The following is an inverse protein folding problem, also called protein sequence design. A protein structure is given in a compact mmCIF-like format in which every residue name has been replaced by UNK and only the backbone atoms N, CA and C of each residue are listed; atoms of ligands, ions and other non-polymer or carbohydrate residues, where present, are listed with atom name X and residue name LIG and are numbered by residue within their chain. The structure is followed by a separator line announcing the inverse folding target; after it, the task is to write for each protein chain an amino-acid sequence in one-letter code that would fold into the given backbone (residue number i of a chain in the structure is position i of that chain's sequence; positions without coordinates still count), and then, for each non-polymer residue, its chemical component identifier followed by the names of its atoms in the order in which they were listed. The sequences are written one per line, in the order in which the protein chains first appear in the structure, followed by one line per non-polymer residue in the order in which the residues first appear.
data_IF_668490090242
#
_entry.id   IF_668490090242
#
_cell.length_a   1.000
_cell.length_b   1.000
_cell.length_c   1.000
_cell.angle_alpha   90.00
_cell.angle_beta   90.00
_cell.angle_gamma   90.00
#
_symmetry.space_group_name_H-M   'P 1'
#
loop_
_entity.id
_entity.type
_entity.pdbx_description
1 polymer ?
#
# COMPACT_ATOMS: atom_id res chain seq x y z
N UNK A 1 -14.93 -9.72 6.03
CA UNK A 1 -15.38 -9.16 4.61
C UNK A 1 -13.82 -8.97 3.87
N UNK A 2 -13.95 -9.13 2.60
CA UNK A 2 -12.46 -9.79 1.59
C UNK A 2 -12.47 -8.80 0.24
N UNK A 3 -11.48 -7.65 -0.23
CA UNK A 3 -11.41 -7.25 -1.02
C UNK A 3 -10.74 -8.38 -2.38
N UNK A 4 -11.53 -8.16 -3.40
CA UNK A 4 -11.26 -8.75 -4.56
C UNK A 4 -11.01 -7.67 -5.56
N UNK A 5 -10.05 -6.92 -6.11
CA UNK A 5 -10.02 -6.29 -7.42
C UNK A 5 -8.22 -6.61 -7.95
N UNK A 6 -8.51 -6.90 -9.64
CA UNK A 6 -7.55 -7.26 -10.27
C UNK A 6 -6.19 -7.86 -9.97
N UNK A 7 -6.79 -9.48 -9.45
CA UNK A 7 -5.87 -10.10 -9.19
C UNK A 7 -5.21 -10.10 -7.79
N UNK A 8 -5.60 -8.67 -7.00
CA UNK A 8 -5.32 -8.76 -5.95
C UNK A 8 -6.37 -9.08 -4.75
N UNK A 9 -6.41 -9.79 -4.07
CA UNK A 9 -7.59 -10.28 -2.85
C UNK A 9 -6.64 -9.93 -1.21
N UNK A 10 -7.38 -9.33 -0.55
CA UNK A 10 -7.08 -8.60 0.91
C UNK A 10 -7.99 -9.26 1.46
N UNK A 11 -7.94 -10.48 2.52
CA UNK A 11 -9.02 -10.77 3.94
C UNK A 11 -9.00 -9.66 4.80
N UNK A 12 -9.90 -8.84 5.24
CA UNK A 12 -9.70 -7.47 5.72
C UNK A 12 -9.65 -7.93 7.08
N UNK A 13 -8.77 -7.27 7.99
CA UNK A 13 -8.62 -7.65 9.76
C UNK A 13 -9.81 -6.55 9.97
N UNK A 14 -10.75 -6.94 11.17
CA UNK A 14 -11.38 -5.83 12.04
C UNK A 14 -10.96 -4.64 12.48
N UNK A 15 -12.00 -3.86 11.39
CA UNK A 15 -11.84 -2.18 12.16
C UNK A 15 -10.64 -1.58 10.51
N UNK A 16 -10.38 -2.10 9.22
CA UNK A 16 -9.95 -2.24 8.40
C UNK A 16 -11.12 -1.57 7.25
N UNK A 17 -10.68 -0.13 6.25
CA UNK A 17 -11.60 -0.38 4.94
C UNK A 17 -10.26 -0.64 4.07
N UNK A 18 -10.66 -1.35 2.98
CA UNK A 18 -10.07 -0.87 1.61
C UNK A 18 -10.62 -0.21 0.47
N UNK A 19 -10.01 0.11 -0.58
CA UNK A 19 -10.81 0.30 -1.82
C UNK A 19 -9.45 0.11 -2.60
N UNK A 20 -9.59 -0.20 -4.21
CA UNK A 20 -9.00 -0.78 -5.01
C UNK A 20 -9.78 -0.12 -6.31
N UNK A 21 -8.82 0.50 -7.25
CA UNK A 21 -9.59 0.94 -8.52
C UNK A 21 -8.34 0.55 -9.71
N UNK A 22 -8.66 0.52 -10.72
CA UNK A 22 -7.78 0.60 -12.22
C UNK A 22 -7.25 2.30 -12.13
N UNK A 23 -5.83 2.35 -12.64
CA UNK A 23 -5.42 4.20 -12.40
C UNK A 23 -5.95 4.02 -14.38
N UNK A 24 -6.11 5.05 -14.40
CA UNK A 24 -6.27 5.35 -16.06
C UNK A 24 -5.10 4.88 -17.01
N UNK A 25 -5.66 3.95 -17.80
CA UNK A 25 -4.33 3.79 -19.04
C UNK A 25 -4.34 5.32 -20.17
N UNK A 26 -2.68 5.33 -20.46
CA UNK A 26 -2.78 6.35 -21.60
C UNK A 26 -2.88 5.09 -23.12
N UNK A 27 -3.28 3.99 -22.68
CA UNK A 27 -3.15 3.40 -24.04
C UNK A 27 -4.53 2.79 -24.37
N UNK A 28 -5.26 3.32 -25.24
CA UNK A 28 -6.84 2.58 -25.62
C UNK A 28 -6.84 1.67 -25.55
N UNK A 29 -8.09 1.20 -24.87
CA UNK A 29 -8.73 0.35 -24.56
C UNK A 29 -8.19 -1.09 -23.59
N UNK A 30 -6.84 -0.47 -23.31
CA UNK A 30 -5.99 -1.52 -22.50
C UNK A 30 -6.49 -0.96 -20.98
N UNK A 31 -6.68 -2.16 -20.42
CA UNK A 31 -6.84 -2.11 -18.71
C UNK A 31 -5.58 -1.85 -17.81
N UNK A 32 -5.87 -0.45 -16.71
CA UNK A 32 -5.12 -0.01 -16.14
C UNK A 32 -4.78 -0.55 -15.05
N UNK A 33 -3.58 -0.56 -14.41
CA UNK A 33 -2.44 -0.99 -12.87
C UNK A 33 -3.36 -0.38 -11.90
N UNK A 34 -3.54 -1.54 -10.87
CA UNK A 34 -4.14 -1.34 -10.07
C UNK A 34 -3.22 -0.55 -9.22
N UNK A 35 -4.47 0.70 -8.27
CA UNK A 35 -4.18 1.03 -6.82
C UNK A 35 -5.22 0.44 -5.78
N UNK A 36 -4.93 0.16 -4.87
CA UNK A 36 -5.41 -0.41 -3.48
C UNK A 36 -5.02 0.54 -2.60
N UNK A 37 -5.83 0.80 -1.94
CA UNK A 37 -5.23 1.83 -0.59
C UNK A 37 -6.45 0.96 0.61
N UNK A 38 -5.95 0.57 1.86
CA UNK A 38 -6.08 0.27 3.17
C UNK A 38 -5.83 1.15 4.45
N UNK A 39 -6.58 1.24 5.50
CA UNK A 39 -6.76 2.36 6.47
C UNK A 39 -7.54 1.88 7.46
N UNK A 40 -6.77 1.93 8.40
CA UNK A 40 -7.97 1.66 9.96
C UNK A 40 -8.74 3.38 9.76
N UNK A 41 -8.85 4.06 9.56
CA UNK A 41 -9.78 5.26 9.32
C UNK A 41 -10.61 4.83 8.27
N UNK A 42 -11.81 5.45 8.48
CA UNK A 42 -12.35 5.81 6.62
C UNK A 42 -11.99 6.27 6.01
N UNK A 43 -11.71 5.69 4.69
CA UNK A 43 -11.16 6.43 3.51
C UNK A 43 -12.31 7.48 2.70
N UNK A 44 -11.58 8.47 2.61
CA UNK A 44 -12.19 9.53 1.73
C UNK A 44 -12.45 9.24 0.21
N UNK A 45 -13.54 9.88 -0.49
CA UNK A 45 -13.69 9.43 -1.64
C UNK A 45 -12.79 9.65 -2.96
N UNK A 46 -12.41 10.92 -2.44
CA UNK A 46 -11.06 11.75 -3.30
C UNK A 46 -9.88 11.57 -2.24
N UNK A 47 -8.54 10.71 -2.42
CA UNK A 47 -7.74 10.63 -2.17
C UNK A 47 -6.69 10.74 -3.16
N UNK A 48 -5.62 11.23 -2.94
CA UNK A 48 -4.04 10.97 -3.48
C UNK A 48 -3.47 9.53 -3.43
N UNK A 49 -3.08 8.92 -4.94
CA UNK A 49 -2.55 7.59 -5.07
C UNK A 49 -1.33 7.43 -3.45
N UNK A 50 -0.92 8.01 -2.84
CA UNK A 50 -0.05 7.92 -1.91
C UNK A 50 -0.55 8.40 -0.33
N UNK A 51 -1.61 8.16 -0.31
CA UNK A 51 -2.50 9.11 1.07
C UNK A 51 -2.87 10.45 1.26
N UNK A 52 -2.41 10.94 0.18
CA UNK A 52 -3.19 12.98 0.78
C UNK A 52 -4.51 13.12 0.88
N UNK A 53 -4.90 13.45 1.89
CA UNK A 53 -5.96 13.18 2.20
C UNK A 53 -6.61 12.25 3.19
N UNK A 54 -6.09 11.15 3.71
CA UNK A 54 -6.38 10.60 4.27
C UNK A 54 -5.08 9.80 5.44
N UNK A 55 -3.98 10.42 4.88
CA UNK A 55 -2.36 10.33 6.10
C UNK A 55 -3.08 11.67 7.31
N UNK A 56 -3.51 12.51 6.98
CA UNK A 56 -3.58 13.82 8.08
C UNK A 56 -5.31 13.41 8.84
N UNK A 57 -6.01 12.31 8.89
CA UNK A 57 -6.97 12.16 9.58
C UNK A 57 -6.84 10.59 10.16
N UNK A 58 -5.32 10.45 10.13
CA UNK A 58 -4.71 9.11 11.09
C UNK A 58 -4.39 9.98 12.28
N UNK A 59 -5.32 9.22 13.32
CA UNK A 59 -4.74 9.02 14.80
C UNK A 59 -3.18 8.28 15.16
N UNK A 60 -2.96 8.48 16.47
CA UNK A 60 -1.75 7.38 16.70
C UNK A 60 -1.40 6.29 16.78
N UNK A 61 -2.82 5.45 16.57
CA UNK A 61 -2.59 4.04 16.30
C UNK A 61 -3.07 3.70 15.46
N UNK A 62 -3.44 4.78 14.00
CA UNK A 62 -3.43 4.17 12.73
C UNK A 62 -2.67 3.90 11.67
N UNK A 63 -3.24 3.08 11.12
CA UNK A 63 -1.87 2.64 9.64
C UNK A 63 -3.30 3.49 8.50
N UNK A 64 -1.97 3.95 7.36
CA UNK A 64 -2.48 3.75 5.45
C UNK A 64 -1.62 3.13 5.24
N UNK A 65 -2.06 2.38 4.00
CA UNK A 65 -1.10 1.57 2.96
C UNK A 65 -1.75 1.78 1.46
N UNK A 66 -1.04 2.05 0.45
CA UNK A 66 -1.21 2.31 -0.19
C UNK A 66 -0.22 1.11 -1.01
N UNK A 67 -0.97 0.20 -2.18
CA UNK A 67 -0.52 -0.53 -2.79
C UNK A 67 -0.59 -0.32 -3.90
N UNK A 68 0.12 0.28 -4.96
CA UNK A 68 0.64 0.63 -6.55
C UNK A 68 1.18 -0.12 -7.16
N UNK A 69 0.45 -0.69 -8.01
CA UNK A 69 0.95 -1.26 -9.39
C UNK A 69 1.69 -0.42 -10.15
N UNK A 70 3.08 -0.61 -11.24
CA UNK A 70 3.73 0.23 -12.13
C UNK A 70 3.41 -1.01 -13.75
N UNK A 71 4.14 -0.46 -14.48
CA UNK A 71 3.37 -0.62 -15.68
C UNK A 71 4.41 -2.26 -15.88
N UNK A 72 3.63 -3.43 -16.36
CA UNK A 72 4.17 -4.77 -16.28
C UNK A 72 5.38 -5.05 -17.24
N UNK A 73 6.17 -3.70 -17.62
CA UNK A 73 7.01 -4.06 -18.41
C UNK A 73 8.62 -3.39 -17.47
N UNK A 74 8.18 -3.03 -16.46
CA UNK A 74 8.85 -2.34 -15.22
C UNK A 74 9.81 -3.61 -14.73
N UNK A 75 8.92 -4.97 -14.36
CA UNK A 75 9.06 -6.05 -13.79
C UNK A 75 10.44 -6.44 -14.52
N UNK A 76 11.82 -7.10 -13.32
CA UNK A 76 12.30 -7.60 -13.45
C UNK A 76 13.64 -6.01 -13.58
N UNK A 77 12.98 -4.77 -13.30
CA UNK A 77 13.98 -3.67 -13.18
C UNK A 77 14.54 -3.91 -12.06
N UNK A 78 16.00 -2.98 -11.67
CA UNK A 78 16.48 -3.20 -10.52
C UNK A 78 16.01 -2.55 -9.69
N UNK A 79 15.15 -1.77 -9.49
CA UNK A 79 14.88 -1.17 -8.02
C UNK A 79 13.18 -1.96 -8.16
N UNK A 80 12.34 -3.01 -8.88
CA UNK A 80 11.47 -4.14 -8.43
C UNK A 80 12.11 -5.21 -8.30
N UNK A 81 13.67 -5.44 -8.40
CA UNK A 81 14.41 -6.53 -7.81
C UNK A 81 13.68 -7.62 -6.85
N UNK A 82 13.52 -7.27 -5.44
CA UNK A 82 12.75 -7.91 -4.80
C UNK A 82 11.60 -8.60 -5.06
N UNK A 83 11.49 -9.69 -4.93
CA UNK A 83 10.45 -10.79 -4.97
C UNK A 83 9.61 -10.98 -3.96
N UNK A 84 8.45 -11.33 -4.08
CA UNK A 84 7.63 -11.31 -3.06
C UNK A 84 7.11 -10.15 -2.07
N UNK A 85 6.19 -10.52 -1.32
CA UNK A 85 5.26 -9.26 -0.08
C UNK A 85 6.71 -8.89 0.41
N UNK A 86 6.65 -7.74 0.54
CA UNK A 86 7.63 -6.78 1.81
C UNK A 86 7.90 -7.60 3.12
N UNK A 87 8.41 -7.55 3.78
CA UNK A 87 8.50 -8.10 5.23
C UNK A 87 8.61 -6.72 6.57
N UNK A 88 8.17 -5.73 7.15
CA UNK A 88 7.81 -4.75 7.85
C UNK A 88 8.73 -4.98 8.87
N UNK A 89 9.35 -4.14 8.72
CA UNK A 89 10.06 -3.89 10.34
C UNK A 89 10.12 -2.84 10.57
N UNK A 90 9.58 -2.38 12.10
CA UNK A 90 9.68 -1.04 12.76
C UNK A 90 10.56 -0.07 12.46
N UNK A 91 11.87 -0.69 12.55
CA UNK A 91 13.36 -0.01 11.92
C UNK A 91 13.06 0.56 10.36
N UNK A 92 12.37 0.30 9.38
CA UNK A 92 12.18 0.59 8.17
C UNK A 92 11.33 2.10 8.01
N UNK A 93 10.04 2.56 9.01
CA UNK A 93 9.42 3.42 9.69
C UNK A 93 10.31 4.72 9.94
N UNK A 94 10.71 5.91 9.16
CA UNK A 94 11.02 6.65 9.58
C UNK A 94 10.48 8.43 9.42
N UNK A 95 10.27 9.45 10.00
CA UNK A 95 9.94 10.75 10.17
C UNK A 95 9.86 11.54 8.74
N UNK A 96 11.48 10.68 8.21
CA UNK A 96 11.76 11.78 7.19
C UNK A 96 11.36 11.30 5.97
N UNK A 97 10.83 10.30 5.89
CA UNK A 97 10.29 9.63 4.82
C UNK A 97 8.96 10.63 3.82
N UNK A 98 8.45 10.98 5.21
CA UNK A 98 7.07 11.68 4.40
C UNK A 98 7.48 13.22 4.04
N UNK A 99 6.64 13.34 2.55
CA UNK A 99 7.50 14.55 2.31
C UNK A 99 6.87 16.23 3.30
N UNK A 100 5.44 15.61 3.47
CA UNK A 100 4.63 16.88 4.73
C UNK A 100 4.99 15.56 6.12
N UNK A 101 5.88 16.29 7.15
CA UNK A 101 6.23 15.84 8.43
C UNK A 101 4.71 16.62 9.18
N UNK A 102 3.74 15.57 9.37
CA UNK A 102 2.90 16.42 10.37
C UNK A 102 3.01 15.00 11.23
N UNK A 103 3.26 16.42 12.68
CA UNK A 103 2.60 15.35 14.07
C UNK A 103 3.28 14.03 14.61
N UNK A 104 4.79 13.93 13.99
CA UNK A 104 5.39 12.49 14.72
C UNK A 104 4.69 11.73 13.80
N UNK A 105 4.17 11.40 12.62
CA UNK A 105 4.18 10.54 11.67
C UNK A 105 4.77 10.01 10.77
N UNK A 106 5.22 8.91 10.58
CA UNK A 106 6.30 8.01 10.05
C UNK A 106 6.40 7.38 8.89
N UNK A 107 6.60 6.91 7.87
CA UNK A 107 6.27 6.54 6.70
C UNK A 107 7.67 5.60 6.25
N UNK A 108 7.20 4.62 5.14
CA UNK A 108 8.24 3.73 4.94
C UNK A 108 7.81 3.57 3.53
N UNK A 109 8.50 2.96 2.29
CA UNK A 109 8.10 2.72 0.68
C UNK A 109 9.10 1.35 0.58
N UNK A 110 8.55 0.33 0.08
CA UNK A 110 8.96 -1.14 -0.78
C UNK A 110 8.55 -0.85 -1.82
N UNK A 111 9.72 -1.31 -2.85
CA UNK A 111 9.56 -1.56 -4.53
C UNK A 111 9.76 -2.77 -4.59
N UNK A 112 9.17 -4.12 -5.28
CA UNK A 112 9.16 -5.19 -5.16
C UNK A 112 8.54 -5.54 -6.03
N UNK A 113 8.29 -7.22 -6.90
CA UNK A 113 7.44 -7.75 -7.44
C UNK A 113 6.76 -8.99 -6.74
N UNK A 114 5.47 -9.51 -7.64
CA UNK A 114 4.93 -10.63 -7.27
C UNK A 114 4.01 -11.15 -8.52
N UNK A 115 4.25 -12.12 -8.97
CA UNK A 115 3.41 -12.98 -10.57
C UNK A 115 3.91 -12.21 -11.66
N UNK A 116 5.39 -11.95 -11.61
CA UNK A 116 5.40 -10.69 -12.65
C UNK A 116 5.20 -9.55 -12.73
N UNK A 117 4.55 -9.25 -11.49
CA UNK A 117 4.06 -7.29 -11.18
C UNK A 117 4.66 -7.01 -10.47
N UNK A 118 5.04 -5.57 -10.96
CA UNK A 118 5.96 -4.39 -10.04
C UNK A 118 5.18 -3.53 -9.30
N UNK A 119 5.45 -3.56 -7.92
CA UNK A 119 4.50 -3.06 -6.90
C UNK A 119 5.38 -1.89 -5.99
N UNK A 120 5.03 -0.66 -5.91
CA UNK A 120 5.20 0.01 -4.75
C UNK A 120 4.40 -0.05 -3.81
N UNK A 121 4.70 -0.64 -2.40
CA UNK A 121 3.58 -0.44 -1.03
C UNK A 121 4.41 0.65 0.02
N UNK A 122 3.52 1.49 -0.30
CA UNK A 122 4.07 2.68 0.92
C UNK A 122 3.32 2.78 1.83
N UNK A 123 3.21 2.99 3.33
CA UNK A 123 2.62 2.69 4.51
C UNK A 123 3.48 4.09 5.36
N UNK A 124 2.23 4.62 5.92
CA UNK A 124 2.14 5.59 7.00
C UNK A 124 1.89 5.22 8.17
N UNK A 125 2.39 5.54 9.16
CA UNK A 125 2.18 4.82 10.37
C UNK A 125 1.49 6.76 11.22
N UNK A 126 0.66 6.50 12.00
CA UNK A 126 -0.08 7.78 12.86
C UNK A 126 0.80 8.51 13.58
N UNK A 127 1.88 7.74 14.67
CA UNK A 127 2.62 7.71 15.33
C UNK A 127 4.26 6.90 15.80
N UNK A 128 5.22 7.53 15.28
CA UNK A 128 6.32 7.01 15.27
C UNK A 128 6.84 6.24 16.65
N UNK A 129 6.57 6.86 17.89
CA UNK A 129 6.67 6.27 18.94
C UNK A 129 5.96 5.09 19.17
N UNK A 130 4.95 5.02 18.35
CA UNK A 130 3.82 3.67 18.76
C UNK A 130 4.51 2.56 17.21
N UNK A 131 5.45 2.97 16.54
CA UNK A 131 5.73 2.05 15.40
C UNK A 131 6.10 0.59 14.99
N UNK A 132 6.33 -0.07 16.37
CA UNK A 132 5.88 -1.52 16.63
C UNK A 132 4.97 -1.94 16.48
N UNK A 133 3.71 -1.47 17.01
CA UNK A 133 2.41 -1.47 16.96
C UNK A 133 1.65 -1.09 15.30
N UNK A 134 1.90 -0.21 14.95
CA UNK A 134 1.32 0.28 13.80
C UNK A 134 2.08 -1.03 12.54
N UNK A 135 3.51 -1.57 12.29
CA UNK A 135 3.98 -1.83 11.78
C UNK A 135 3.41 -3.43 11.87
N UNK A 136 3.58 -3.78 12.98
CA UNK A 136 2.39 -5.23 13.41
C UNK A 136 1.51 -5.48 12.82
N UNK A 137 0.51 -4.31 12.76
CA UNK A 137 -0.67 -4.19 12.34
C UNK A 137 -0.47 -4.33 10.83
N UNK A 138 0.29 -3.30 10.17
CA UNK A 138 0.27 -3.29 8.66
C UNK A 138 1.01 -4.83 8.23
N UNK A 139 1.67 -5.35 8.61
CA UNK A 139 2.25 -6.81 8.48
C UNK A 139 0.85 -7.89 8.74
N UNK A 140 0.24 -7.43 9.34
CA UNK A 140 -0.68 -8.27 9.28
C UNK A 140 -1.97 -7.99 8.56
N UNK A 141 -2.26 -7.22 7.75
CA UNK A 141 -2.29 -7.00 6.54
C UNK A 141 -1.92 -7.44 5.73
N UNK A 142 -0.80 -7.27 5.06
CA UNK A 142 0.36 -8.05 4.02
C UNK A 142 0.07 -9.38 3.79
N UNK A 143 0.31 -10.16 5.38
CA UNK A 143 -0.09 -11.47 5.44
C UNK A 143 -0.82 -12.33 4.97
N UNK A 144 -2.81 -11.14 5.10
CA UNK A 144 -3.51 -11.90 4.37
C UNK A 144 -3.92 -11.28 2.86
N UNK A 145 -2.61 -10.48 2.22
CA UNK A 145 -2.38 -10.49 1.07
C UNK A 145 -2.11 -11.64 -0.19
N UNK A 146 -3.06 -11.53 -0.92
CA UNK A 146 -2.48 -12.57 -1.86
C UNK A 146 -2.29 -11.87 -3.69
N UNK A 147 -1.31 -12.45 -4.55
CA UNK A 147 -1.44 -11.48 -5.35
C UNK A 147 -1.62 -12.53 -6.75
N UNK A 148 -2.04 -12.36 -7.48
CA UNK A 148 -2.23 -13.43 -8.32
C UNK A 148 -1.29 -12.76 -9.72
N UNK A 149 -0.86 -13.49 -10.76
CA UNK A 149 -0.68 -13.22 -12.47
C UNK A 149 -1.82 -12.76 -12.65
N UNK A 150 -1.67 -12.03 -13.84
CA UNK A 150 -3.08 -11.82 -14.86
C UNK A 150 -2.67 -12.04 -16.12
N UNK A 151 -3.87 -13.38 -16.12
CA UNK A 151 -3.71 -13.64 -17.81
C UNK A 151 -3.72 -12.46 -18.82
N UNK A 152 -2.80 -12.44 -19.94
CA UNK A 152 -2.88 -11.47 -20.56
C UNK A 152 -3.69 -11.26 -21.46
#
# INVERSE_FOLDING_TARGET
MNLDHAGVRVALPTGWEARARLQPSNRPGARGNLLLHAATVPLPAERGDFGSGVVELLGPDDVFLSLFEYDRADAGKALFAAQGLPALRPSDFSTKHLQRTADGRSGGQWFFQVAGRPFCLFVVLGSHSRRAAGAARASALLFRTTVKELSG
#
